data_IF_329110282063
#
_entry.id   IF_329110282063
#
_cell.length_a   1.000
_cell.length_b   1.000
_cell.length_c   1.000
_cell.angle_alpha   90.00
_cell.angle_beta   90.00
_cell.angle_gamma   90.00
#
_symmetry.space_group_name_H-M   'P 1'
#
loop_
_entity.id
_entity.type
_entity.pdbx_description
1 polymer ?
#
# COMPACT_ATOMS: atom_id res chain seq x y z
N UNK A 1 20.43 -4.73 5.18
CA UNK A 1 19.82 -6.21 4.32
C UNK A 1 18.27 -6.62 4.25
N UNK A 2 17.64 -6.55 5.30
CA UNK A 2 16.13 -6.92 5.10
C UNK A 2 15.52 -5.65 4.13
N UNK A 3 16.15 -3.99 4.56
CA UNK A 3 15.44 -3.40 4.02
C UNK A 3 15.43 -3.02 2.13
N UNK A 4 17.23 -3.82 1.83
CA UNK A 4 16.84 -3.94 0.35
C UNK A 4 15.95 -4.66 -0.22
N UNK A 5 16.25 -6.12 0.36
CA UNK A 5 15.57 -6.90 0.13
C UNK A 5 13.52 -6.10 0.06
N UNK A 6 13.11 -5.70 1.17
CA UNK A 6 12.34 -5.51 1.49
C UNK A 6 11.03 -4.75 0.30
N UNK A 7 12.01 -3.75 0.35
CA UNK A 7 11.73 -2.57 -0.74
C UNK A 7 11.57 -2.86 -2.30
N UNK A 8 12.89 -3.92 -3.00
CA UNK A 8 12.93 -4.59 -4.03
C UNK A 8 11.57 -5.63 -4.01
N UNK A 9 10.90 -6.03 -2.93
CA UNK A 9 9.85 -6.93 -3.40
C UNK A 9 9.11 -5.76 -3.46
N UNK A 10 8.96 -4.94 -2.49
CA UNK A 10 7.72 -3.80 -2.74
C UNK A 10 7.41 -3.42 -3.94
N UNK A 11 8.46 -2.98 -4.57
CA UNK A 11 8.70 -2.04 -5.82
C UNK A 11 7.72 -3.38 -7.34
N UNK A 12 8.48 -4.13 -6.85
CA UNK A 12 8.48 -5.41 -7.88
C UNK A 12 6.98 -6.16 -8.10
N UNK A 13 6.61 -5.89 -6.97
CA UNK A 13 5.43 -6.44 -6.93
C UNK A 13 4.28 -5.42 -7.46
N UNK A 14 4.62 -3.83 -6.84
CA UNK A 14 3.59 -2.80 -6.97
C UNK A 14 3.74 -2.58 -8.53
N UNK A 15 4.72 -2.39 -9.32
CA UNK A 15 4.98 -1.84 -10.73
C UNK A 15 4.49 -3.14 -11.37
N UNK A 16 5.08 -4.60 -11.00
CA UNK A 16 4.28 -5.68 -12.13
C UNK A 16 3.39 -5.58 -12.05
N UNK A 17 2.53 -6.05 -11.21
CA UNK A 17 0.67 -5.81 -11.12
C UNK A 17 0.04 -4.34 -11.81
N UNK A 18 0.95 -3.17 -11.57
CA UNK A 18 0.40 -1.89 -12.80
C UNK A 18 0.24 -2.25 -14.03
N UNK A 19 1.42 -2.63 -14.63
CA UNK A 19 2.23 -3.20 -16.11
C UNK A 19 1.07 -4.47 -16.49
N UNK A 20 0.92 -5.05 -15.41
CA UNK A 20 0.18 -6.00 -15.90
C UNK A 20 -1.60 -5.64 -16.31
N UNK A 21 -2.03 -4.88 -15.58
CA UNK A 21 -3.00 -4.03 -15.97
C UNK A 21 -2.93 -3.57 -17.41
N UNK A 22 -2.06 -2.92 -17.52
CA UNK A 22 -1.67 -2.25 -19.17
C UNK A 22 -2.24 -3.51 -20.05
N UNK A 23 -1.70 -4.84 -19.95
CA UNK A 23 -0.82 -6.17 -20.82
C UNK A 23 -2.62 -6.55 -20.52
N UNK A 24 -3.67 -6.96 -20.03
CA UNK A 24 -4.55 -7.20 -19.92
C UNK A 24 -5.50 -6.37 -20.90
N UNK A 25 -5.33 -5.06 -20.62
CA UNK A 25 -6.23 -4.04 -21.24
C UNK A 25 -5.99 -4.03 -22.69
N UNK A 26 -4.87 -3.78 -22.79
CA UNK A 26 -4.51 -3.62 -24.28
C UNK A 26 -4.85 -5.07 -25.35
N UNK A 27 -4.45 -5.86 -24.26
CA UNK A 27 -5.14 -7.52 -25.31
C UNK A 27 -6.51 -7.15 -25.29
N UNK A 28 -7.52 -7.26 -24.45
CA UNK A 28 -8.84 -6.98 -24.41
C UNK A 28 -9.36 -5.91 -25.70
N UNK A 29 -8.64 -5.42 -26.01
CA UNK A 29 -9.28 -4.28 -27.37
C UNK A 29 -8.24 -4.57 -27.80
N UNK A 30 -8.12 -5.74 -28.42
CA UNK A 30 -6.55 -6.14 -29.62
C UNK A 30 -5.31 -5.35 -30.12
N UNK A 31 -5.22 -4.42 -29.11
CA UNK A 31 -3.73 -4.10 -29.25
C UNK A 31 -2.43 -5.13 -29.21
N UNK A 32 -1.66 -5.27 -30.09
CA UNK A 32 -0.63 -6.17 -29.83
C UNK A 32 0.26 -5.70 -28.72
N UNK A 33 0.79 -6.50 -28.12
CA UNK A 33 1.67 -6.58 -26.97
C UNK A 33 2.52 -7.90 -27.55
N UNK A 34 4.05 -6.30 -27.70
CA UNK A 34 5.20 -6.95 -27.92
C UNK A 34 6.42 -7.54 -26.78
N UNK A 35 6.34 -6.92 -25.92
CA UNK A 35 6.83 -7.50 -24.56
C UNK A 35 5.91 -7.43 -23.42
N UNK A 36 5.94 -8.30 -22.28
CA UNK A 36 5.72 -7.98 -21.31
C UNK A 36 6.74 -8.46 -20.31
N UNK A 37 6.99 -7.14 -19.29
CA UNK A 37 8.67 -7.78 -18.88
C UNK A 37 8.33 -7.89 -17.14
N UNK A 38 8.56 -8.35 -16.26
CA UNK A 38 9.24 -8.58 -14.79
C UNK A 38 10.15 -8.19 -14.66
N UNK A 39 10.53 -7.06 -14.06
CA UNK A 39 12.09 -6.25 -13.85
C UNK A 39 12.19 -5.75 -14.99
N UNK A 40 13.87 -4.93 -14.69
CA UNK A 40 13.74 -3.91 -16.19
C UNK A 40 15.22 -4.36 -16.70
N UNK A 41 15.54 -3.96 -17.58
CA UNK A 41 16.87 -4.38 -17.96
C UNK A 41 17.57 -4.72 -17.47
N UNK A 42 18.73 -5.36 -17.08
CA UNK A 42 19.05 -6.45 -18.48
C UNK A 42 18.10 -7.71 -18.42
N UNK A 43 17.42 -8.43 -19.75
CA UNK A 43 16.77 -9.73 -19.28
C UNK A 43 17.83 -10.56 -19.35
N UNK A 44 17.31 -11.44 -18.37
CA UNK A 44 17.57 -12.76 -18.01
C UNK A 44 17.41 -13.61 -18.59
N UNK A 45 15.77 -14.36 -18.78
CA UNK A 45 15.12 -15.08 -19.47
C UNK A 45 13.88 -14.55 -20.10
N UNK A 46 13.85 -15.14 -21.07
CA UNK A 46 12.42 -14.68 -22.35
C UNK A 46 11.99 -15.81 -22.81
N UNK A 47 10.89 -15.89 -23.04
CA UNK A 47 9.67 -16.58 -23.40
C UNK A 47 8.85 -15.99 -24.80
N UNK A 48 9.23 -16.31 -26.10
CA UNK A 48 8.34 -15.74 -27.19
C UNK A 48 7.96 -16.36 -27.70
N UNK A 49 6.23 -16.49 -27.37
CA UNK A 49 5.28 -17.35 -28.41
C UNK A 49 5.74 -16.90 -30.12
N UNK A 50 5.38 -17.88 -31.05
CA UNK A 50 5.59 -17.92 -32.15
C UNK A 50 4.87 -18.80 -32.58
N UNK A 51 4.75 -18.58 -34.12
CA UNK A 51 4.11 -19.66 -34.90
C UNK A 51 4.66 -21.50 -34.56
N UNK A 52 4.00 -22.14 -34.46
CA UNK A 52 4.32 -23.40 -34.19
C UNK A 52 4.82 -24.05 -32.77
N UNK A 53 5.11 -22.76 -32.24
CA UNK A 53 5.79 -23.14 -30.48
C UNK A 53 6.01 -21.79 -29.45
N UNK A 54 7.18 -22.01 -28.86
CA UNK A 54 8.04 -21.01 -27.69
C UNK A 54 9.46 -20.97 -28.39
N UNK A 55 9.57 -19.74 -28.92
CA UNK A 55 11.28 -19.57 -28.56
C UNK A 55 11.38 -19.18 -27.10
N UNK A 56 12.39 -20.05 -26.53
CA UNK A 56 13.24 -20.03 -25.09
C UNK A 56 14.81 -19.05 -25.02
N UNK A 57 14.44 -18.21 -24.68
CA UNK A 57 16.14 -17.57 -24.64
C UNK A 57 16.81 -17.32 -23.16
N UNK A 58 17.74 -17.89 -23.06
CA UNK A 58 18.49 -16.83 -22.10
C UNK A 58 19.56 -16.05 -22.14
N UNK A 59 19.77 -14.99 -21.29
CA UNK A 59 20.95 -13.54 -21.73
C UNK A 59 21.86 -13.97 -20.64
N UNK A 60 22.71 -13.66 -21.41
CA UNK A 60 24.36 -13.29 -20.89
C UNK A 60 25.36 -12.37 -21.32
N UNK A 61 26.28 -12.12 -20.93
CA UNK A 61 27.28 -11.39 -21.66
C UNK A 61 28.14 -12.73 -22.11
N UNK A 62 27.83 -11.99 -23.61
CA UNK A 62 28.94 -12.53 -24.94
C UNK A 62 29.35 -11.83 -25.65
N UNK A 63 30.94 -11.98 -26.13
CA UNK A 63 32.21 -11.31 -26.81
C UNK A 63 31.10 -11.59 -27.84
N UNK A 64 31.52 -10.49 -28.91
CA UNK A 64 31.16 -10.57 -30.22
C UNK A 64 31.97 -9.16 -30.80
N UNK A 65 32.62 -9.50 -32.14
CA UNK A 65 33.81 -8.22 -32.63
C UNK A 65 34.34 -7.83 -31.40
N UNK A 66 35.06 -8.39 -30.89
CA UNK A 66 35.82 -7.58 -29.42
C UNK A 66 35.19 -6.90 -28.21
N UNK A 67 33.86 -7.02 -28.47
CA UNK A 67 32.78 -5.82 -27.65
C UNK A 67 32.25 -6.96 -26.97
N UNK A 68 32.09 -6.87 -25.45
CA UNK A 68 31.23 -7.28 -25.09
C UNK A 68 29.80 -6.85 -24.73
N UNK A 69 28.62 -7.91 -24.90
CA UNK A 69 27.32 -7.73 -25.66
C UNK A 69 26.34 -8.29 -24.60
N UNK A 70 25.42 -7.70 -24.31
CA UNK A 70 24.32 -8.97 -23.70
C UNK A 70 23.53 -9.26 -24.93
N UNK A 71 23.65 -10.76 -24.73
CA UNK A 71 23.30 -11.15 -26.08
C UNK A 71 22.53 -12.95 -25.34
N UNK A 72 21.46 -13.46 -26.10
CA UNK A 72 21.07 -14.55 -25.93
C UNK A 72 22.49 -15.25 -26.13
N UNK A 73 22.95 -16.26 -25.05
CA UNK A 73 23.69 -17.16 -25.00
C UNK A 73 23.09 -18.85 -25.22
N UNK A 74 21.70 -19.22 -24.95
CA UNK A 74 21.23 -20.21 -24.74
C UNK A 74 20.04 -20.04 -25.96
N UNK A 75 19.40 -20.39 -26.86
CA UNK A 75 17.61 -20.26 -27.68
C UNK A 75 17.39 -21.57 -27.95
N UNK A 76 16.70 -21.92 -27.63
CA UNK A 76 15.72 -23.56 -27.93
C UNK A 76 14.78 -22.91 -28.19
N UNK A 77 13.91 -24.12 -29.36
CA UNK A 77 12.60 -23.76 -30.21
C UNK A 77 11.28 -25.15 -29.32
N UNK A 78 10.62 -24.90 -28.80
CA UNK A 78 9.95 -25.43 -28.09
C UNK A 78 8.87 -25.66 -29.34
N UNK A 79 8.42 -26.79 -30.22
CA UNK A 79 7.51 -27.17 -31.21
C UNK A 79 6.01 -27.97 -30.93
N UNK A 80 5.02 -27.07 -31.19
CA UNK A 80 3.67 -27.21 -30.37
C UNK A 80 3.02 -26.88 -32.00
N UNK A 81 2.56 -28.21 -32.62
CA UNK A 81 1.96 -28.01 -33.67
C UNK A 81 0.44 -27.44 -33.56
N UNK A 82 -0.02 -26.78 -34.59
CA UNK A 82 -1.15 -25.76 -34.67
C UNK A 82 -1.24 -24.95 -33.89
N UNK A 83 -0.46 -24.50 -33.06
CA UNK A 83 0.15 -23.15 -33.14
C UNK A 83 0.06 -21.62 -33.36
N UNK A 84 -0.81 -20.79 -33.25
CA UNK A 84 -0.78 -19.12 -33.59
C UNK A 84 -0.04 -18.95 -32.42
N UNK A 85 1.01 -17.76 -32.65
CA UNK A 85 1.62 -17.56 -31.75
C UNK A 85 1.14 -15.77 -31.78
N UNK A 86 0.98 -15.40 -30.74
CA UNK A 86 0.88 -13.82 -30.16
C UNK A 86 2.05 -12.56 -30.38
N UNK A 87 3.50 -13.69 -30.91
CA UNK A 87 4.67 -12.71 -31.13
C UNK A 87 5.16 -11.66 -29.58
N UNK A 88 4.20 -12.19 -28.72
CA UNK A 88 4.29 -11.55 -27.63
C UNK A 88 5.92 -12.22 -26.96
N UNK A 89 6.77 -11.51 -26.25
CA UNK A 89 7.74 -11.86 -25.32
C UNK A 89 7.56 -11.68 -24.13
N UNK A 90 7.56 -12.27 -23.55
CA UNK A 90 7.65 -12.35 -22.27
C UNK A 90 8.81 -12.39 -21.42
N UNK A 91 9.54 -11.80 -20.41
CA UNK A 91 10.39 -11.49 -19.96
C UNK A 91 10.62 -11.61 -18.56
N UNK A 92 11.85 -12.23 -18.10
CA UNK A 92 12.05 -11.93 -16.63
C UNK A 92 13.88 -11.24 -17.07
N UNK A 93 13.85 -9.99 -16.12
CA UNK A 93 14.87 -9.16 -16.13
C UNK A 93 15.61 -9.25 -15.21
N UNK A 94 17.07 -8.65 -15.23
CA UNK A 94 17.74 -8.62 -14.04
C UNK A 94 17.42 -8.00 -13.05
N UNK A 95 17.11 -6.79 -13.19
CA UNK A 95 16.92 -5.97 -11.80
C UNK A 95 15.06 -5.50 -11.32
N UNK A 96 15.08 -5.96 -10.39
CA UNK A 96 13.58 -6.63 -9.99
C UNK A 96 12.76 -5.43 -9.41
N UNK A 97 12.74 -3.95 -9.56
CA UNK A 97 12.54 -2.89 -9.91
C UNK A 97 11.71 -2.50 -10.45
N UNK A 98 10.44 -3.89 -10.67
CA UNK A 98 9.83 -3.13 -11.34
C UNK A 98 9.12 -3.71 -12.31
N UNK A 99 8.69 -3.55 -13.74
CA UNK A 99 8.12 -4.24 -15.16
C UNK A 99 8.24 -3.09 -16.05
N UNK A 100 7.06 -3.75 -17.16
CA UNK A 100 7.25 -2.56 -18.12
C UNK A 100 6.29 -3.37 -19.48
N UNK A 101 5.30 -3.14 -20.11
CA UNK A 101 4.49 -3.77 -21.00
C UNK A 101 5.14 -2.48 -22.21
N UNK A 102 5.15 -3.28 -23.42
CA UNK A 102 5.36 -2.46 -24.87
C UNK A 102 4.60 -2.94 -25.75
N UNK A 103 3.47 -1.57 -26.18
CA UNK A 103 2.80 -2.16 -26.88
C UNK A 103 2.81 -1.54 -28.23
N UNK A 104 2.53 -2.37 -29.27
CA UNK A 104 2.19 -1.63 -30.64
C UNK A 104 1.80 -0.26 -30.70
N UNK A 105 2.54 0.83 -31.61
CA UNK A 105 1.98 2.47 -31.94
C UNK A 105 1.43 3.08 -30.52
N UNK A 106 2.50 2.61 -28.89
CA UNK A 106 2.40 3.59 -28.24
C UNK A 106 4.14 4.31 -28.15
N UNK A 107 3.80 5.21 -27.95
CA UNK A 107 6.00 5.98 -27.64
C UNK A 107 6.23 5.11 -26.40
N UNK A 108 7.07 4.23 -25.72
CA UNK A 108 7.18 3.84 -24.79
C UNK A 108 8.97 4.61 -24.72
N UNK A 109 9.70 4.41 -23.50
CA UNK A 109 11.01 4.66 -23.15
C UNK A 109 11.91 4.25 -24.18
N UNK A 110 11.70 3.09 -24.98
CA UNK A 110 12.42 3.27 -26.32
C UNK A 110 12.68 4.02 -27.28
N UNK A 111 11.80 5.13 -27.42
CA UNK A 111 11.45 5.93 -28.22
C UNK A 111 11.29 5.63 -29.62
N UNK A 112 10.46 4.49 -30.02
CA UNK A 112 10.90 4.12 -30.88
C UNK A 112 9.35 4.82 -31.72
N UNK A 113 9.58 5.72 -32.76
CA UNK A 113 8.64 6.56 -32.88
C UNK A 113 7.86 5.99 -34.74
N UNK A 114 7.90 4.68 -34.72
CA UNK A 114 7.59 3.96 -35.88
C UNK A 114 5.91 3.53 -35.97
N UNK A 115 5.33 5.17 -36.29
CA UNK A 115 3.85 4.23 -35.86
C UNK A 115 2.99 4.32 -37.33
N UNK A 116 2.55 3.03 -38.00
CA UNK A 116 2.45 2.62 -38.81
C UNK A 116 0.39 2.62 -38.84
N UNK A 117 -0.14 3.29 -37.63
CA UNK A 117 -1.76 2.93 -37.95
C UNK A 117 -2.52 1.58 -37.89
N UNK A 118 -1.96 0.65 -37.85
CA UNK A 118 -1.99 -0.63 -38.11
C UNK A 118 -3.42 -0.63 -37.21
N UNK A 119 -4.65 -1.57 -37.86
CA UNK A 119 -5.70 -1.76 -36.75
C UNK A 119 -5.16 -2.47 -35.24
N UNK A 120 -4.08 -2.83 -35.06
CA UNK A 120 -3.68 -3.76 -33.94
C UNK A 120 -2.71 -2.48 -33.06
N UNK A 121 -2.43 -1.62 -33.80
CA UNK A 121 -2.16 -0.62 -32.44
C UNK A 121 -2.33 0.58 -31.69
N UNK A 122 -2.45 0.90 -30.71
CA UNK A 122 -2.48 1.76 -29.39
C UNK A 122 -3.73 2.80 -30.33
N UNK A 123 -2.32 3.88 -31.48
CA UNK A 123 -3.10 4.82 -32.06
C UNK A 123 -4.42 4.55 -32.60
N UNK A 124 -4.40 3.38 -33.45
CA UNK A 124 -5.55 3.52 -34.21
C UNK A 124 -6.84 2.76 -33.18
N UNK A 125 -7.31 2.88 -31.78
CA UNK A 125 -7.60 2.33 -31.11
C UNK A 125 -8.90 3.64 -31.03
N UNK A 126 -10.44 3.54 -30.51
CA UNK A 126 -11.12 4.17 -29.84
C UNK A 126 -10.69 5.15 -28.90
N UNK A 127 -11.02 6.14 -28.50
CA UNK A 127 -10.86 6.73 -27.46
C UNK A 127 -11.24 6.04 -26.35
N UNK A 128 -11.98 5.99 -26.20
CA UNK A 128 -12.79 4.91 -24.79
C UNK A 128 -11.52 3.72 -24.70
N UNK A 129 -11.39 3.02 -25.94
CA UNK A 129 -10.34 1.81 -25.76
C UNK A 129 -8.78 2.35 -25.59
N UNK A 130 -8.85 3.73 -25.69
CA UNK A 130 -7.47 4.68 -25.22
C UNK A 130 -7.49 4.78 -23.58
N UNK A 131 -8.83 5.35 -22.91
CA UNK A 131 -8.85 5.26 -21.62
C UNK A 131 -8.69 4.30 -21.09
N UNK A 132 -9.75 2.92 -21.31
CA UNK A 132 -9.61 1.76 -20.64
C UNK A 132 -7.98 1.23 -20.63
N UNK A 133 -7.27 0.93 -21.63
CA UNK A 133 -5.97 0.57 -21.65
C UNK A 133 -4.99 1.78 -20.63
N UNK A 134 -4.95 2.74 -20.60
CA UNK A 134 -4.48 3.73 -19.61
C UNK A 134 -4.84 3.93 -18.56
N UNK A 135 -6.20 3.72 -18.37
CA UNK A 135 -6.12 3.38 -17.06
C UNK A 135 -6.36 1.88 -16.12
N UNK A 136 -6.05 1.54 -16.74
CA UNK A 136 -5.81 0.11 -16.17
C UNK A 136 -4.80 -0.56 -15.07
N UNK A 137 -3.76 0.46 -15.24
CA UNK A 137 -2.85 0.07 -14.57
C UNK A 137 -3.37 0.83 -13.14
N UNK A 138 -3.85 1.88 -12.88
CA UNK A 138 -4.36 2.56 -11.82
C UNK A 138 -5.57 1.21 -11.27
N UNK A 139 -6.46 1.17 -12.07
CA UNK A 139 -7.50 -0.19 -11.40
C UNK A 139 -6.99 -1.54 -10.77
N UNK A 140 -5.85 -1.85 -11.31
CA UNK A 140 -5.14 -3.16 -10.64
C UNK A 140 -4.11 -2.85 -9.34
N UNK A 141 -3.76 -1.69 -9.60
CA UNK A 141 -3.28 -0.92 -8.27
C UNK A 141 -4.26 -1.26 -7.18
N UNK A 142 -5.62 -0.44 -7.42
CA UNK A 142 -6.55 -0.63 -6.43
C UNK A 142 -6.98 -1.78 -5.86
N UNK A 143 -7.00 -2.32 -6.93
CA UNK A 143 -7.74 -4.14 -6.91
C UNK A 143 -6.60 -4.53 -6.15
N UNK A 144 -5.19 -4.23 -6.23
CA UNK A 144 -4.25 -4.84 -5.43
C UNK A 144 -4.64 -4.69 -3.77
N UNK A 145 -4.49 -3.35 -3.96
CA UNK A 145 -4.99 -2.92 -2.53
C UNK A 145 -6.77 -3.32 -1.49
N UNK A 146 -7.38 -3.73 -2.78
CA UNK A 146 -8.75 -4.17 -2.08
C UNK A 146 -8.07 -5.68 -1.25
N UNK A 147 -7.51 -6.37 -2.34
CA UNK A 147 -7.61 -7.94 -1.89
C UNK A 147 -6.61 -8.05 -0.79
N UNK A 148 -5.81 -7.25 -1.07
CA UNK A 148 -4.39 -7.24 0.33
C UNK A 148 -5.28 -6.92 1.72
N UNK A 149 -5.99 -5.71 1.98
CA UNK A 149 -6.73 -5.55 3.20
C UNK A 149 -7.72 -6.29 3.25
N UNK A 150 -8.44 -6.82 2.23
CA UNK A 150 -9.54 -8.38 2.14
C UNK A 150 -9.18 -9.36 2.92
N UNK A 151 -7.79 -9.75 2.76
CA UNK A 151 -7.01 -11.33 2.91
C UNK A 151 -6.29 -10.77 4.39
N UNK A 152 -6.10 -9.72 4.20
CA UNK A 152 -5.57 -9.32 6.00
C UNK A 152 -6.55 -9.22 7.03
N UNK A 153 -7.65 -8.51 6.50
CA UNK A 153 -8.96 -8.81 7.40
C UNK A 153 -9.50 -10.15 7.46
N UNK A 154 -9.29 -11.24 6.92
CA UNK A 154 -9.84 -11.90 6.68
C UNK A 154 -9.20 -13.39 7.87
N UNK A 155 -7.85 -12.88 7.77
CA UNK A 155 -6.74 -13.80 8.59
C UNK A 155 -6.82 -13.41 9.66
N UNK A 156 -6.51 -12.17 10.04
CA UNK A 156 -6.38 -11.80 11.59
C UNK A 156 -7.19 -11.28 11.51
N UNK A 157 -8.24 -11.20 11.04
CA UNK A 157 -9.61 -10.67 11.97
C UNK A 157 -9.97 -8.95 11.81
N UNK A 158 -10.78 -8.70 12.50
CA UNK A 158 -11.35 -7.06 12.88
C UNK A 158 -10.85 -6.49 13.88
N UNK A 159 -9.81 -6.00 14.46
CA UNK A 159 -9.55 -5.46 15.54
C UNK A 159 -10.79 -4.63 16.50
N UNK A 160 -11.12 -4.86 17.31
CA UNK A 160 -12.38 -4.51 17.93
C UNK A 160 -11.37 -4.16 19.32
N UNK A 161 -11.76 -2.70 20.23
CA UNK A 161 -11.52 -2.52 21.36
C UNK A 161 -12.78 -2.99 22.75
N UNK A 162 -12.11 -3.27 23.25
CA UNK A 162 -12.85 -3.86 24.51
C UNK A 162 -13.48 -2.36 25.05
N UNK A 163 -14.55 -2.24 24.91
CA UNK A 163 -15.54 -0.49 25.69
C UNK A 163 -15.87 -0.35 27.59
N UNK A 164 -15.02 -1.09 28.31
CA UNK A 164 -14.48 -1.44 29.28
C UNK A 164 -13.57 -0.29 29.63
N UNK A 165 -14.03 0.97 30.66
CA UNK A 165 -12.86 1.74 30.98
C UNK A 165 -11.93 1.18 31.54
N UNK A 166 -11.29 0.41 30.98
CA UNK A 166 -9.97 -0.29 32.00
C UNK A 166 -8.65 0.17 31.13
N UNK A 167 -7.74 0.42 31.82
CA UNK A 167 -6.27 0.46 31.84
C UNK A 167 -5.46 -0.46 30.83
N UNK A 168 -5.30 -0.70 29.69
CA UNK A 168 -4.85 -1.75 29.66
C UNK A 168 -3.51 -1.89 29.15
N UNK A 169 -3.22 -0.70 28.49
CA UNK A 169 -1.38 -0.58 28.34
C UNK A 169 -1.15 1.32 28.67
N UNK A 170 -0.15 1.54 28.97
CA UNK A 170 0.43 3.05 29.22
C UNK A 170 1.28 3.19 28.48
N UNK A 171 1.40 4.64 27.44
CA UNK A 171 2.36 4.95 26.86
C UNK A 171 3.48 5.66 27.85
N UNK A 172 5.30 5.30 27.61
CA UNK A 172 5.82 5.93 28.23
C UNK A 172 5.79 7.30 28.49
N UNK A 173 6.62 8.01 29.49
CA UNK A 173 6.43 9.39 29.90
C UNK A 173 5.57 9.98 29.67
N UNK A 174 3.99 9.62 29.26
CA UNK A 174 2.86 10.21 29.24
C UNK A 174 2.48 10.49 30.69
N UNK A 175 0.97 11.49 30.82
CA UNK A 175 0.71 11.66 31.88
C UNK A 175 0.15 10.39 32.95
N UNK A 176 -0.71 9.68 32.70
CA UNK A 176 -1.25 8.92 32.76
C UNK A 176 -0.21 7.76 34.23
N UNK A 177 0.60 7.51 33.01
CA UNK A 177 1.87 6.77 33.17
C UNK A 177 2.66 7.64 34.73
N UNK A 178 3.18 8.68 34.57
CA UNK A 178 3.51 9.65 35.48
C UNK A 178 2.98 9.80 37.14
N UNK A 179 1.37 9.78 36.59
CA UNK A 179 0.72 10.12 37.77
C UNK A 179 0.45 8.80 38.99
N UNK A 180 0.86 7.58 37.99
CA UNK A 180 1.04 6.10 38.48
C UNK A 180 -0.31 5.63 38.23
N UNK A 181 -1.06 5.66 37.28
CA UNK A 181 -2.01 4.86 36.83
C UNK A 181 -1.05 3.37 36.33
N UNK A 182 -1.37 2.43 36.33
CA UNK A 182 -1.49 0.81 36.41
C UNK A 182 -2.36 0.30 34.88
N UNK A 183 -1.53 -1.18 34.63
CA UNK A 183 -2.70 -1.57 33.60
C UNK A 183 -3.38 -2.22 34.66
N UNK A 184 -4.69 -2.63 34.10
CA UNK A 184 -5.91 -2.63 34.67
C UNK A 184 -6.30 -2.32 35.98
N UNK A 185 -6.56 -0.80 36.04
CA UNK A 185 -6.89 0.35 36.27
C UNK A 185 -8.28 0.47 36.03
N UNK A 186 -9.91 0.04 36.56
CA UNK A 186 -10.59 0.80 35.47
C UNK A 186 -11.03 2.15 36.91
N UNK A 187 -11.22 2.78 35.65
CA UNK A 187 -12.03 4.70 35.13
C UNK A 187 -13.28 4.40 36.04
N UNK A 188 -13.87 4.84 36.95
CA UNK A 188 -14.56 4.99 37.33
C UNK A 188 -15.31 6.14 37.74
N UNK A 189 -15.17 7.43 37.48
CA UNK A 189 -15.22 8.76 36.96
C UNK A 189 -14.46 9.42 37.03
N UNK A 190 -14.39 10.87 36.27
CA UNK A 190 -13.44 11.89 35.78
C UNK A 190 -14.07 13.19 36.00
N UNK A 191 -13.83 14.32 37.07
CA UNK A 191 -14.64 15.08 37.80
C UNK A 191 -15.95 14.70 38.40
N UNK A 192 -15.98 13.91 38.85
CA UNK A 192 -17.31 13.49 39.76
C UNK A 192 -18.53 12.95 38.63
N UNK A 193 -18.28 13.06 37.13
CA UNK A 193 -19.17 12.54 36.07
C UNK A 193 -18.59 11.09 35.83
N UNK A 194 -19.20 10.35 35.97
CA UNK A 194 -19.55 8.52 36.21
C UNK A 194 -19.19 8.21 34.94
N UNK A 195 -18.04 7.35 34.69
CA UNK A 195 -17.64 6.85 33.23
C UNK A 195 -17.95 5.10 33.52
N UNK A 196 -18.82 4.71 32.30
CA UNK A 196 -19.49 3.58 31.71
C UNK A 196 -18.70 3.06 30.92
N UNK A 197 -18.13 3.80 29.94
CA UNK A 197 -17.27 3.22 28.16
C UNK A 197 -16.17 3.40 28.13
N UNK A 198 -15.05 3.58 27.27
CA UNK A 198 -13.88 3.56 26.79
C UNK A 198 -14.53 4.90 26.02
N UNK A 199 -15.12 4.74 25.01
CA UNK A 199 -15.88 6.00 24.41
C UNK A 199 -16.14 7.32 25.69
N UNK A 200 -17.05 7.31 26.30
CA UNK A 200 -17.14 8.19 27.36
C UNK A 200 -16.26 9.03 28.03
N UNK A 201 -15.26 8.02 28.67
CA UNK A 201 -13.69 8.28 29.36
C UNK A 201 -13.10 9.04 28.16
N UNK A 202 -12.70 8.67 26.84
CA UNK A 202 -11.94 9.33 25.99
C UNK A 202 -12.80 11.01 25.38
N UNK A 203 -14.03 10.86 25.26
CA UNK A 203 -15.07 12.24 24.72
C UNK A 203 -14.50 13.26 25.81
N UNK A 204 -14.31 12.86 27.01
CA UNK A 204 -14.34 13.55 28.30
C UNK A 204 -12.47 14.09 28.50
N UNK A 205 -11.44 13.51 27.77
CA UNK A 205 -10.72 13.33 27.70
C UNK A 205 -10.24 14.40 27.08
N UNK A 206 -10.66 14.41 25.56
CA UNK A 206 -10.53 14.68 24.25
C UNK A 206 -11.16 16.29 24.32
N UNK A 207 -12.28 16.26 25.41
CA UNK A 207 -12.58 18.02 25.53
C UNK A 207 -11.99 18.67 26.36
N UNK A 208 -10.68 18.18 26.72
CA UNK A 208 -10.25 18.96 28.15
C UNK A 208 -8.67 19.00 27.79
N UNK A 209 -8.06 19.80 26.67
CA UNK A 209 -6.71 19.88 26.74
C UNK A 209 -6.11 20.36 27.61
N UNK A 210 -5.06 19.96 27.99
CA UNK A 210 -4.07 20.74 28.65
C UNK A 210 -4.98 21.03 30.18
N UNK A 211 -5.84 20.42 30.47
CA UNK A 211 -6.74 20.81 31.96
C UNK A 211 -6.31 19.87 32.82
N UNK A 212 -6.40 19.83 34.03
CA UNK A 212 -5.77 19.46 35.40
C UNK A 212 -7.75 18.92 35.55
N UNK A 213 -7.68 17.08 35.17
CA UNK A 213 -8.55 16.51 35.81
C UNK A 213 -8.20 15.39 37.45
N UNK A 214 -9.61 15.56 37.71
CA UNK A 214 -9.44 14.29 38.71
C UNK A 214 -9.89 13.13 38.11
N UNK A 215 -9.25 12.11 38.67
CA UNK A 215 -9.74 10.53 38.52
C UNK A 215 -10.20 9.72 39.76
N UNK A 216 -11.26 9.25 39.70
CA UNK A 216 -11.71 7.86 40.60
C UNK A 216 -11.46 6.77 39.68
N UNK A 217 -10.14 6.09 40.23
CA UNK A 217 -10.11 4.80 39.53
C UNK A 217 -10.54 3.57 40.67
N UNK A 218 -10.70 2.16 40.29
CA UNK A 218 -10.58 0.86 41.20
C UNK A 218 -9.46 0.42 41.06
N UNK A 219 -8.29 0.18 41.73
CA UNK A 219 -7.66 -0.88 41.21
C UNK A 219 -7.76 -1.88 42.56
N UNK A 220 -8.19 -3.07 41.86
CA UNK A 220 -8.52 -4.40 42.63
C UNK A 220 -10.20 -4.03 43.32
N UNK A 221 -9.63 -3.83 44.70
CA UNK A 221 -11.17 -3.86 45.77
C UNK A 221 -10.97 -2.33 46.25
N UNK A 222 -9.76 -0.93 45.79
CA UNK A 222 -9.39 0.02 46.42
C UNK A 222 -9.92 0.84 45.41
N UNK A 223 -10.84 1.90 45.74
CA UNK A 223 -10.77 3.12 44.77
C UNK A 223 -9.97 4.15 45.56
N UNK A 224 -8.82 4.69 44.33
CA UNK A 224 -8.08 5.57 44.30
C UNK A 224 -8.13 6.98 44.00
N UNK A 225 -7.54 7.84 44.01
CA UNK A 225 -7.87 9.09 43.17
C UNK A 225 -6.63 10.21 42.98
N UNK A 226 -6.99 10.56 41.89
CA UNK A 226 -5.85 10.77 40.81
C UNK A 226 -5.69 11.87 40.35
N UNK A 227 -5.30 12.92 40.29
CA UNK A 227 -4.97 14.29 39.62
C UNK A 227 -4.20 14.29 38.39
N UNK A 228 -4.92 14.39 36.87
CA UNK A 228 -3.78 14.39 35.61
C UNK A 228 -4.22 15.22 34.87
N UNK A 229 -3.22 15.65 34.82
CA UNK A 229 -3.05 16.91 33.71
C UNK A 229 -2.55 16.51 32.52
N UNK A 230 -4.00 16.59 31.56
CA UNK A 230 -3.88 16.14 30.34
C UNK A 230 -2.81 17.08 29.60
N UNK A 231 -1.91 15.58 28.46
CA UNK A 231 -1.14 16.61 27.44
C UNK A 231 -2.06 17.19 26.11
N UNK A 232 -1.35 18.39 25.36
CA UNK A 232 -2.13 18.85 24.06
C UNK A 232 -1.31 17.80 22.69
N UNK A 233 -2.74 17.69 22.05
CA UNK A 233 -1.93 16.44 20.99
C UNK A 233 -2.57 17.04 19.79
N UNK A 234 -2.55 17.45 18.51
CA UNK A 234 -2.88 17.62 17.23
C UNK A 234 -3.27 16.71 16.75
N UNK A 235 -4.89 16.88 15.85
CA UNK A 235 -5.54 15.91 15.52
C UNK A 235 -5.84 16.84 14.25
N UNK A 236 -6.10 16.26 12.84
CA UNK A 236 -6.45 16.72 12.02
C UNK A 236 -8.32 16.62 12.01
N UNK A 237 -8.83 17.43 11.50
CA UNK A 237 -10.12 18.12 11.40
C UNK A 237 -10.13 18.53 10.36
N UNK A 238 -11.94 18.15 9.56
CA UNK A 238 -12.62 18.79 8.53
C UNK A 238 -11.88 20.27 7.97
N UNK A 239 -11.95 20.90 8.71
CA UNK A 239 -11.42 22.42 8.18
C UNK A 239 -10.22 22.97 9.37
N UNK A 240 -9.36 22.25 9.78
CA UNK A 240 -8.47 23.01 10.64
C UNK A 240 -7.74 21.99 11.72
N UNK A 241 -6.58 22.41 12.24
CA UNK A 241 -5.91 21.12 13.15
C UNK A 241 -7.08 21.57 14.74
N UNK A 242 -7.44 20.56 15.08
CA UNK A 242 -8.02 20.50 16.21
C UNK A 242 -7.30 19.56 17.53
N UNK A 243 -7.48 20.62 18.24
CA UNK A 243 -6.46 20.14 19.93
C UNK A 243 -7.01 19.03 21.19
N UNK A 244 -6.81 18.08 20.94
CA UNK A 244 -7.47 16.97 21.95
C UNK A 244 -6.47 17.20 23.19
N UNK A 245 -7.13 16.60 24.20
CA UNK A 245 -6.49 16.20 25.59
C UNK A 245 -6.22 14.54 25.79
N UNK A 246 -5.36 14.38 25.67
CA UNK A 246 -4.55 13.03 25.80
C UNK A 246 -4.06 12.68 27.30
N UNK A 247 -3.83 11.39 27.94
CA UNK A 247 -2.96 11.14 28.80
C UNK A 247 -2.17 9.69 28.63
N UNK A 248 -1.94 9.17 27.74
CA UNK A 248 -1.13 7.99 26.93
C UNK A 248 -1.68 7.07 27.91
N UNK A 249 -3.38 6.35 27.33
CA UNK A 249 -3.77 4.97 28.11
C UNK A 249 -4.63 4.36 26.52
N UNK A 250 -3.97 3.24 26.29
CA UNK A 250 -5.31 2.41 25.57
C UNK A 250 -5.92 1.14 25.69
N UNK A 251 -6.87 1.02 25.07
CA UNK A 251 -7.87 -0.22 25.78
C UNK A 251 -7.30 -1.40 25.25
N UNK A 252 -7.90 -2.67 25.89
CA UNK A 252 -7.80 -3.91 25.15
C UNK A 252 -8.06 -4.25 24.17
N UNK A 253 -7.20 -4.52 22.76
CA UNK A 253 -7.44 -4.58 21.67
C UNK A 253 -7.71 -6.41 21.26
N UNK A 254 -9.29 -7.07 20.96
CA UNK A 254 -9.14 -8.26 20.70
C UNK A 254 -9.52 -8.13 19.10
N UNK A 255 -9.17 -9.07 18.65
CA UNK A 255 -9.36 -9.35 17.21
C UNK A 255 -10.68 -10.28 17.08
N UNK A 256 -11.69 -10.10 16.26
CA UNK A 256 -13.01 -11.12 16.03
C UNK A 256 -12.51 -11.53 14.74
N UNK A 257 -12.81 -12.92 14.63
CA UNK A 257 -12.94 -13.73 13.16
C UNK A 257 -13.79 -13.22 12.91
N UNK A 258 -14.04 -12.52 11.33
CA UNK A 258 -14.93 -12.48 10.42
C UNK A 258 -15.37 -13.25 9.25
N UNK A 259 -16.45 -12.96 8.55
CA UNK A 259 -16.32 -13.89 7.15
C UNK A 259 -16.20 -13.25 6.07
N UNK A 260 -15.71 -14.30 5.08
CA UNK A 260 -15.18 -13.30 3.41
C UNK A 260 -15.82 -12.22 3.03
N UNK A 261 -17.44 -12.13 2.62
CA UNK A 261 -17.91 -11.09 2.96
C UNK A 261 -17.58 -10.16 3.66
N UNK A 262 -17.72 -10.29 4.68
CA UNK A 262 -17.48 -9.15 5.80
C UNK A 262 -15.94 -8.55 5.04
N UNK A 263 -15.14 -9.27 5.41
CA UNK A 263 -13.67 -8.81 4.90
C UNK A 263 -13.84 -8.05 3.61
N UNK A 264 -14.31 -8.54 2.59
CA UNK A 264 -14.24 -7.91 1.44
C UNK A 264 -14.93 -6.43 1.50
N UNK A 265 -15.77 -6.24 2.52
CA UNK A 265 -16.32 -5.24 2.46
C UNK A 265 -15.26 -4.18 3.40
N UNK A 266 -14.61 -4.83 4.54
CA UNK A 266 -13.66 -4.27 5.51
C UNK A 266 -12.99 -3.95 4.32
N UNK A 267 -12.54 -4.43 3.39
CA UNK A 267 -11.21 -4.41 2.28
C UNK A 267 -11.66 -3.19 1.80
N UNK A 268 -12.89 -2.94 0.61
CA UNK A 268 -12.98 -2.10 0.31
C UNK A 268 -13.20 -0.47 0.84
N UNK A 269 -13.70 -0.41 1.54
CA UNK A 269 -13.97 0.26 3.22
C UNK A 269 -12.61 1.38 3.61
N UNK A 270 -11.84 -0.01 3.52
CA UNK A 270 -10.05 0.87 3.78
C UNK A 270 -9.48 1.26 2.71
N UNK A 271 -9.64 0.32 1.53
CA UNK A 271 -9.19 1.53 0.07
C UNK A 271 -9.27 2.55 0.01
N UNK A 272 -10.74 3.01 0.11
CA UNK A 272 -11.41 4.01 -0.31
C UNK A 272 -11.15 5.24 0.78
N UNK A 273 -11.01 4.80 2.27
CA UNK A 273 -10.39 5.57 3.36
C UNK A 273 -8.74 6.08 3.26
N UNK A 274 -8.00 5.40 2.60
CA UNK A 274 -7.03 5.48 2.13
C UNK A 274 -6.80 6.43 0.90
N UNK A 275 -7.76 6.28 0.23
CA UNK A 275 -7.58 7.89 -1.25
C UNK A 275 -8.01 9.26 -0.34
N UNK A 276 -9.41 8.93 0.60
CA UNK A 276 -9.49 10.13 1.27
C UNK A 276 -8.14 10.74 1.95
N UNK A 277 -7.59 9.74 2.81
CA UNK A 277 -6.21 10.44 3.47
C UNK A 277 -5.60 11.08 2.65
N UNK A 278 -4.95 10.49 1.56
CA UNK A 278 -4.68 11.21 -0.10
C UNK A 278 -4.94 12.71 -0.44
N UNK A 279 -5.91 12.74 -0.66
CA UNK A 279 -6.61 13.98 -0.43
C UNK A 279 -6.23 14.86 0.48
N UNK A 280 -6.70 14.51 1.42
CA UNK A 280 -6.76 15.43 2.62
C UNK A 280 -5.03 15.71 2.82
N UNK A 281 -4.22 14.84 3.05
CA UNK A 281 -3.24 15.25 2.70
C UNK A 281 -2.19 16.72 2.01
N UNK A 282 -2.58 16.21 0.82
CA UNK A 282 -2.70 17.11 -0.46
C UNK A 282 -3.76 18.77 -0.15
N UNK A 283 -4.57 18.84 0.92
CA UNK A 283 -5.48 19.44 1.10
C UNK A 283 -4.53 20.30 2.53
N UNK A 284 -4.15 19.64 3.32
CA UNK A 284 -2.97 20.12 4.35
C UNK A 284 -1.77 20.49 3.67
N UNK A 285 -1.10 20.52 2.75
CA UNK A 285 -0.13 21.09 2.37
C UNK A 285 -0.41 22.21 1.72
N UNK A 286 -1.28 21.96 0.52
CA UNK A 286 -1.92 23.53 -0.07
C UNK A 286 -2.08 24.55 1.02
N UNK A 287 -2.70 23.99 2.09
CA UNK A 287 -3.14 25.27 2.90
C UNK A 287 -1.87 26.26 3.64
N UNK A 288 -1.01 25.16 3.82
CA UNK A 288 0.18 25.31 4.59
C UNK A 288 0.82 24.79 5.89
N UNK A 289 -1.00 23.74 6.38
CA UNK A 289 -0.49 23.20 7.27
C UNK A 289 0.52 22.17 7.60
N UNK A 290 0.91 21.73 6.38
CA UNK A 290 1.82 20.29 6.53
C UNK A 290 2.82 21.45 5.65
N UNK A 291 4.21 20.81 5.72
CA UNK A 291 5.75 21.13 4.99
C UNK A 291 5.79 19.78 3.35
N UNK A 292 6.10 20.17 2.22
CA UNK A 292 6.75 19.39 1.12
C UNK A 292 8.05 18.60 1.77
N UNK A 293 8.07 19.30 3.13
CA UNK A 293 9.56 18.22 3.71
C UNK A 293 9.15 16.93 4.33
N UNK A 294 7.62 17.02 4.47
CA UNK A 294 7.05 16.27 5.35
C UNK A 294 6.60 15.30 4.59
N UNK A 295 6.70 15.01 3.05
CA UNK A 295 6.37 13.93 2.25
C UNK A 295 7.60 13.51 2.23
N UNK A 296 7.47 12.11 2.65
CA UNK A 296 8.83 11.05 2.30
C UNK A 296 8.91 10.37 0.72
N UNK A 297 10.40 10.89 0.22
CA UNK A 297 10.82 10.49 -0.80
C UNK A 297 11.35 9.09 -0.67
N UNK A 298 12.24 8.13 -1.68
CA UNK A 298 11.84 7.16 -2.35
C UNK A 298 12.99 6.45 -1.04
N UNK A 299 13.75 7.47 -0.18
CA UNK A 299 14.77 6.68 0.82
C UNK A 299 13.56 6.03 1.93
N UNK A 300 12.79 6.97 2.22
CA UNK A 300 11.91 7.41 3.54
C UNK A 300 10.77 6.05 3.12
N UNK A 301 10.55 5.58 1.89
CA UNK A 301 9.72 4.35 1.45
C UNK A 301 10.55 3.46 1.68
N UNK A 302 11.93 3.30 1.02
CA UNK A 302 12.25 1.98 1.73
C UNK A 302 12.83 2.05 3.26
N UNK A 303 12.83 3.02 3.89
CA UNK A 303 12.82 2.71 5.74
C UNK A 303 11.94 2.52 6.03
N UNK A 304 10.75 2.60 5.77
CA UNK A 304 9.46 1.81 6.30
C UNK A 304 9.44 0.69 5.62
N UNK A 305 8.97 0.45 4.24
CA UNK A 305 9.50 -1.16 3.90
C UNK A 305 10.42 -1.95 4.60
N UNK A 306 11.18 -1.74 5.14
CA UNK A 306 12.34 -2.59 5.95
C UNK A 306 11.72 -2.53 7.60
N UNK A 307 11.46 -1.66 7.76
CA UNK A 307 10.81 -1.45 9.54
C UNK A 307 9.53 -2.15 9.60
N UNK A 308 8.76 -2.12 8.83
CA UNK A 308 7.54 -2.81 8.09
C UNK A 308 7.70 -3.97 7.93
N UNK A 309 8.84 -4.78 7.19
CA UNK A 309 9.07 -6.28 7.25
C UNK A 309 9.88 -6.84 8.07
N UNK A 310 10.11 -6.21 8.86
CA UNK A 310 11.11 -6.69 10.26
C UNK A 310 9.81 -6.59 11.49
N UNK A 311 8.96 -5.68 11.34
CA UNK A 311 7.60 -5.78 12.58
C UNK A 311 6.67 -7.42 12.04
N UNK A 312 7.03 -7.74 10.46
CA UNK A 312 6.15 -8.71 10.27
C UNK A 312 5.42 -8.87 8.77
N UNK A 313 5.16 -9.90 8.15
CA UNK A 313 4.10 -10.14 7.42
C UNK A 313 2.79 -8.98 7.17
N UNK A 314 2.07 -8.67 8.26
CA UNK A 314 0.86 -8.11 8.34
C UNK A 314 1.27 -6.61 7.95
N UNK A 315 2.20 -5.96 8.87
CA UNK A 315 2.65 -4.53 8.42
C UNK A 315 3.12 -4.22 7.40
N UNK A 316 3.75 -5.30 7.07
CA UNK A 316 4.45 -5.40 5.41
C UNK A 316 3.10 -5.16 4.32
N UNK A 317 1.98 -6.00 4.60
CA UNK A 317 1.56 -6.24 3.58
C UNK A 317 0.49 -5.33 3.60
N UNK A 318 0.17 -4.59 4.87
CA UNK A 318 -0.20 -3.28 4.95
C UNK A 318 0.28 -1.83 4.21
N UNK A 319 1.38 -2.06 4.51
CA UNK A 319 2.42 -0.26 3.74
C UNK A 319 2.35 -0.84 2.36
N UNK A 320 2.35 -1.62 1.73
CA UNK A 320 1.97 -2.11 0.42
C UNK A 320 1.03 -1.75 -0.02
N UNK A 321 -0.46 -2.46 0.27
CA UNK A 321 -1.55 -1.65 -0.08
C UNK A 321 -1.81 -0.73 0.10
N UNK A 322 -1.60 0.13 1.41
CA UNK A 322 -1.36 1.45 1.25
C UNK A 322 -0.59 2.55 0.19
N UNK A 323 0.72 2.00 -0.10
CA UNK A 323 1.58 2.40 -1.49
C UNK A 323 0.71 2.38 -2.86
N UNK A 324 0.31 0.79 -2.99
CA UNK A 324 -0.44 0.53 -4.06
C UNK A 324 -1.57 1.52 -4.55
N UNK A 325 -2.78 2.08 -3.12
CA UNK A 325 -3.15 3.04 -3.51
C UNK A 325 -2.95 4.64 -3.55
N UNK A 326 -1.51 4.60 -3.33
CA UNK A 326 -0.91 6.05 -3.37
C UNK A 326 -0.34 6.00 -4.64
N UNK A 327 0.39 4.57 -5.56
CA UNK A 327 0.83 4.95 -6.91
C UNK A 327 -0.54 4.54 -7.70
N UNK A 328 -1.63 4.24 -7.25
CA UNK A 328 -3.03 4.64 -8.06
C UNK A 328 -3.44 5.77 -8.25
N UNK A 329 -3.73 6.56 -7.17
CA UNK A 329 -3.79 8.01 -6.96
C UNK A 329 -2.48 8.80 -8.42
N UNK A 330 -1.39 9.03 -7.83
CA UNK A 330 -0.35 9.71 -8.40
C UNK A 330 -0.40 9.11 -9.85
N UNK A 331 -0.86 8.24 -10.23
CA UNK A 331 -0.87 7.79 -11.96
C UNK A 331 -2.67 8.42 -12.38
N UNK A 332 -3.07 8.88 -11.85
CA UNK A 332 -4.26 9.57 -12.50
C UNK A 332 -4.27 10.83 -13.03
N UNK A 333 -3.28 11.44 -11.77
CA UNK A 333 -3.00 12.91 -11.88
C UNK A 333 -1.90 13.27 -13.55
#
# INVERSE_FOLDING_TARGET
MTTFYAFIILLGVLVTIHEFGHFIAARSVGIRVERFSVGVPPRLFSITSIDGGFLLNIFFFKLKNGKIKWSPIISKTIKKENRIGSSTEYVIALLPLGGYVKMAGMIDESMDTNMNYKSDEFQSKTLLQKIWVLSAGVIMNTLLAVIVFSLLGFYNGTPKTNDEPIVFELQENMPAEKAGLLPGDRIVSINSEGINTWGDMTKLIHSNPNNLLSFKIKRGVEVLDFDIKTSEYAVPSKSAIDTIGIIGIAPEVYYEDISFTKAFSNGLNQTISSFGLIIYSLQMLGSGAASISDLGGPIMIAQLAGQTAEAGITPFLTFMALLSVNLAFLNIL
#
